data_IF_212908804849
#
_entry.id   IF_212908804849
#
_cell.length_a   1.000
_cell.length_b   1.000
_cell.length_c   1.000
_cell.angle_alpha   90.00
_cell.angle_beta   90.00
_cell.angle_gamma   90.00
#
_symmetry.space_group_name_H-M   'P 1'
#
loop_
_entity.id
_entity.type
_entity.pdbx_description
1 polymer ?
#
# COMPACT_ATOMS: atom_id res chain seq x y z
N UNK A 1 -28.80 16.35 2.71
CA UNK A 1 -27.56 16.09 1.40
C UNK A 1 -25.95 16.40 2.04
N UNK A 2 -25.31 15.12 1.56
CA UNK A 2 -23.99 15.21 2.35
C UNK A 2 -23.69 16.37 2.06
N UNK A 3 -22.50 17.00 3.00
CA UNK A 3 -21.73 18.56 2.79
C UNK A 3 -20.57 17.98 2.58
N UNK A 4 -20.52 18.35 1.23
CA UNK A 4 -19.19 18.80 0.46
C UNK A 4 -18.38 19.38 1.21
N UNK A 5 -17.85 19.94 2.26
CA UNK A 5 -17.26 20.53 3.22
C UNK A 5 -16.57 19.49 4.05
N UNK A 6 -17.19 18.72 4.26
CA UNK A 6 -16.20 17.67 5.20
C UNK A 6 -15.27 17.14 5.00
N UNK A 7 -14.55 17.06 3.85
CA UNK A 7 -14.11 16.06 3.01
C UNK A 7 -12.88 16.55 2.16
N UNK A 8 -11.56 16.16 3.05
CA UNK A 8 -10.52 16.50 2.16
C UNK A 8 -10.65 16.30 0.67
N UNK A 9 -10.13 17.25 -0.02
CA UNK A 9 -10.28 17.36 -1.41
C UNK A 9 -8.92 16.86 -1.78
N UNK A 10 -7.59 17.46 -0.85
CA UNK A 10 -6.51 16.77 -1.25
C UNK A 10 -5.39 15.67 -1.26
N UNK A 11 -6.58 14.60 -0.42
CA UNK A 11 -6.54 13.51 0.02
C UNK A 11 -5.78 13.49 1.53
N UNK A 12 -5.81 12.25 2.11
CA UNK A 12 -5.37 12.34 3.56
C UNK A 12 -3.73 11.96 3.70
N UNK A 13 -3.43 12.82 4.03
CA UNK A 13 -1.55 12.07 4.60
C UNK A 13 -1.64 11.38 6.12
N UNK A 14 -1.28 10.45 5.82
CA UNK A 14 -1.10 9.13 6.94
C UNK A 14 0.47 8.82 7.11
N UNK A 15 0.73 8.58 8.38
CA UNK A 15 1.47 7.91 9.17
C UNK A 15 2.03 7.01 9.06
N UNK A 16 3.25 6.56 8.91
CA UNK A 16 3.61 5.09 8.46
C UNK A 16 3.60 4.16 9.42
N UNK A 17 3.62 4.88 11.06
CA UNK A 17 2.56 3.37 12.23
C UNK A 17 1.10 3.25 11.92
N UNK A 18 0.47 4.43 11.50
CA UNK A 18 -1.01 4.34 10.94
C UNK A 18 -1.36 3.62 9.58
N UNK A 19 -0.33 3.58 8.78
CA UNK A 19 -1.12 2.83 7.41
C UNK A 19 -0.14 1.20 7.47
N UNK A 20 0.90 0.95 8.23
CA UNK A 20 1.24 -0.27 7.91
C UNK A 20 1.49 -1.30 9.68
N UNK A 21 1.14 -0.16 10.96
CA UNK A 21 1.18 -0.82 12.00
C UNK A 21 2.23 -0.90 12.49
N UNK A 22 2.05 -2.49 13.40
CA UNK A 22 2.81 -3.48 13.90
C UNK A 22 4.05 -3.64 13.22
N UNK A 23 3.59 -3.90 11.75
CA UNK A 23 4.51 -4.21 10.28
C UNK A 23 5.49 -3.09 9.67
N UNK A 24 5.20 -1.76 10.51
CA UNK A 24 6.21 -0.85 9.58
C UNK A 24 7.16 -0.49 9.05
N UNK A 25 8.08 -1.31 10.23
CA UNK A 25 9.65 -1.55 10.12
C UNK A 25 9.97 -2.65 9.15
N UNK A 26 9.28 -3.55 9.18
CA UNK A 26 9.22 -4.62 7.71
C UNK A 26 9.08 -3.84 6.27
N UNK A 27 7.79 -3.30 6.40
CA UNK A 27 7.60 -2.45 5.11
C UNK A 27 8.71 -1.69 4.59
N UNK A 28 9.06 -0.69 5.45
CA UNK A 28 10.53 -0.12 5.42
C UNK A 28 11.52 -0.47 5.09
N UNK A 29 11.98 -1.81 6.27
CA UNK A 29 13.31 -2.59 5.17
C UNK A 29 12.78 -3.35 4.16
N UNK A 30 11.57 -3.77 3.83
CA UNK A 30 11.69 -4.29 1.93
C UNK A 30 11.83 -3.18 1.46
N UNK A 31 11.63 -1.66 1.54
CA UNK A 31 11.55 -0.67 0.92
C UNK A 31 12.91 -0.22 0.23
N UNK A 32 13.10 -0.78 1.60
CA UNK A 32 14.89 0.25 1.42
C UNK A 32 15.84 -0.58 0.63
N UNK A 33 15.73 -2.08 0.71
CA UNK A 33 16.12 -3.43 -0.01
C UNK A 33 16.03 -3.20 -1.71
N UNK A 34 14.32 -2.76 -1.74
CA UNK A 34 14.05 -2.82 -3.34
C UNK A 34 14.84 -1.63 -3.75
N UNK A 35 14.45 -0.34 -3.18
CA UNK A 35 15.72 0.62 -3.59
C UNK A 35 17.16 0.46 -4.16
N UNK A 36 17.56 -0.33 -3.07
CA UNK A 36 19.25 -0.64 -3.65
C UNK A 36 18.95 -1.24 -4.54
N UNK A 37 18.57 -2.60 -4.65
CA UNK A 37 18.46 -2.96 -5.88
C UNK A 37 18.05 -2.42 -7.25
N UNK A 38 17.45 -1.25 -6.89
CA UNK A 38 17.22 -0.50 -8.33
C UNK A 38 17.86 0.83 -8.28
N UNK A 39 19.07 0.65 -7.16
CA UNK A 39 20.06 1.82 -7.76
C UNK A 39 19.60 3.02 -7.30
N UNK A 40 18.36 3.28 -6.67
CA UNK A 40 17.68 4.50 -5.62
C UNK A 40 18.26 4.28 -4.28
N UNK A 41 17.99 6.10 -4.16
CA UNK A 41 18.95 6.47 -2.92
C UNK A 41 17.59 6.24 -2.08
N UNK A 42 17.32 5.54 -0.91
CA UNK A 42 16.21 5.87 0.04
C UNK A 42 15.87 6.82 0.75
N UNK A 43 16.77 7.82 0.85
CA UNK A 43 16.79 9.18 1.52
C UNK A 43 15.90 10.04 1.07
N UNK A 44 16.02 10.21 -0.61
CA UNK A 44 15.58 10.75 -1.57
C UNK A 44 14.11 10.09 -1.94
N UNK A 45 14.19 8.63 -2.06
CA UNK A 45 13.42 7.61 -3.27
C UNK A 45 12.23 7.38 -2.47
N UNK A 46 12.54 7.13 -0.81
CA UNK A 46 11.81 6.10 -0.30
C UNK A 46 10.19 6.21 -0.25
N UNK A 47 9.33 7.62 0.32
CA UNK A 47 7.61 7.74 0.62
C UNK A 47 7.96 8.21 -1.23
N UNK A 48 8.36 8.33 -2.59
CA UNK A 48 7.70 8.66 -3.63
C UNK A 48 7.32 6.72 -3.99
N UNK A 49 8.67 6.30 -3.72
CA UNK A 49 8.38 4.84 -4.28
C UNK A 49 7.76 3.37 -3.68
N UNK A 50 7.85 4.25 -2.27
CA UNK A 50 6.55 3.23 -1.10
C UNK A 50 5.05 3.65 -1.85
N UNK A 51 5.00 4.76 -2.10
CA UNK A 51 3.35 5.15 -2.77
C UNK A 51 3.58 4.29 -4.07
N UNK A 52 4.17 4.48 -4.98
CA UNK A 52 4.00 3.91 -6.03
C UNK A 52 3.87 2.37 -6.13
N UNK A 53 4.72 1.33 -5.23
CA UNK A 53 4.55 0.39 -4.88
C UNK A 53 3.41 0.07 -4.80
N UNK A 54 2.76 0.22 -3.36
CA UNK A 54 1.33 0.30 -3.09
C UNK A 54 0.09 0.64 -4.41
N UNK A 55 0.37 1.14 -4.86
CA UNK A 55 -0.91 2.02 -6.11
C UNK A 55 -0.50 0.61 -7.20
N UNK A 56 0.80 0.36 -7.59
CA UNK A 56 0.71 -1.05 -8.14
C UNK A 56 0.42 -2.30 -7.78
N UNK A 57 0.52 -2.72 -6.80
CA UNK A 57 -0.18 -3.49 -5.78
C UNK A 57 -1.68 -3.58 -5.84
N UNK A 58 -2.50 -2.58 -5.68
CA UNK A 58 -3.95 -2.02 -5.49
C UNK A 58 -3.92 -2.43 -7.09
N UNK A 59 -3.39 -1.53 -7.81
CA UNK A 59 -3.41 -2.09 -9.46
C UNK A 59 -3.74 -3.28 -10.26
N UNK A 60 -2.51 -4.53 -9.30
CA UNK A 60 -2.41 -5.80 -9.52
C UNK A 60 -3.65 -6.75 -9.11
N UNK A 61 -4.18 -6.34 -7.80
CA UNK A 61 -5.44 -7.01 -6.89
C UNK A 61 -6.48 -6.65 -8.03
N UNK A 62 -6.82 -5.40 -7.91
CA UNK A 62 -8.09 -4.90 -8.81
C UNK A 62 -8.38 -5.27 -9.71
N UNK A 63 -8.32 -6.05 -10.44
CA UNK A 63 -8.59 -7.17 -11.73
C UNK A 63 -9.41 -8.40 -11.15
N UNK A 64 -8.96 -8.97 -9.61
CA UNK A 64 -9.13 -9.83 -8.76
C UNK A 64 -9.87 -10.31 -8.09
N UNK A 65 -10.14 -8.53 -8.07
CA UNK A 65 -11.56 -8.55 -6.41
C UNK A 65 -13.08 -7.64 -7.51
N UNK A 66 -13.78 -8.63 -7.94
CA UNK A 66 -15.57 -7.82 -8.38
C UNK A 66 -16.03 -8.01 -7.13
N UNK A 67 -15.92 -8.75 -6.06
CA UNK A 67 -16.94 -8.44 -4.96
C UNK A 67 -16.12 -9.23 -3.99
N UNK A 68 -16.80 -8.22 -2.52
CA UNK A 68 -16.28 -8.92 -1.36
C UNK A 68 -15.98 -9.82 -1.05
N UNK A 69 -16.73 -10.95 -1.77
CA UNK A 69 -16.39 -12.65 -1.26
C UNK A 69 -15.00 -12.56 -1.48
N UNK A 70 -14.21 -12.36 -2.89
CA UNK A 70 -13.43 -12.90 -3.40
C UNK A 70 -11.60 -12.14 -2.92
N UNK A 71 -11.94 -11.55 -1.85
CA UNK A 71 -10.82 -11.29 -0.89
C UNK A 71 -11.06 -12.08 0.07
N UNK A 72 -12.43 -12.58 0.63
CA UNK A 72 -12.16 -14.12 1.53
C UNK A 72 -11.30 -15.37 0.68
N UNK A 73 -11.55 -15.19 -0.60
CA UNK A 73 -11.05 -16.56 -1.57
C UNK A 73 -9.64 -16.52 -1.99
N UNK A 74 -9.34 -15.47 -2.07
CA UNK A 74 -7.95 -14.98 -1.89
C UNK A 74 -6.94 -15.71 -0.91
N UNK A 75 -7.62 -15.24 0.24
CA UNK A 75 -6.65 -15.14 1.56
C UNK A 75 -7.30 -16.67 2.11
N UNK A 76 -8.24 -17.46 1.54
CA UNK A 76 -8.22 -19.01 1.15
C UNK A 76 -7.34 -19.61 0.94
N UNK A 77 -6.94 -19.29 -0.44
CA UNK A 77 -5.58 -19.74 -1.56
C UNK A 77 -4.34 -19.73 -1.01
N UNK A 78 -4.19 -18.54 -0.26
CA UNK A 78 -3.02 -18.28 0.12
C UNK A 78 -2.87 -18.69 1.84
N UNK A 79 -3.90 -19.20 2.46
CA UNK A 79 -3.40 -20.13 3.42
C UNK A 79 -3.27 -21.39 3.07
N UNK A 80 -3.91 -21.98 2.14
CA UNK A 80 -3.39 -23.39 1.69
C UNK A 80 -2.01 -24.16 1.19
N UNK A 81 -1.26 -22.85 1.23
CA UNK A 81 0.24 -22.84 1.22
C UNK A 81 0.59 -23.06 2.68
#
# INVERSE_FOLDING_TARGET
MPNPDEFDELGTEFLPSVLFGDYEKLFYALMVNRLHKDKLDPERDLNKMMRAHLNRGVYSLISRIHHLSDIHEMIRAERKY
#
